data_IF_037910291500
#
_entry.id   IF_037910291500
#
_cell.length_a   1.000
_cell.length_b   1.000
_cell.length_c   1.000
_cell.angle_alpha   90.00
_cell.angle_beta   90.00
_cell.angle_gamma   90.00
#
_symmetry.space_group_name_H-M   'P 1'
#
loop_
_entity.id
_entity.type
_entity.pdbx_description
1 polymer ?
#
# COMPACT_ATOMS: atom_id res chain seq x y z
N UNK A 1 -34.13 32.03 3.71
CA UNK A 1 -34.09 31.05 2.98
C UNK A 1 -32.25 30.82 2.87
N UNK A 2 -31.79 31.15 3.42
CA UNK A 2 -30.02 31.66 2.46
C UNK A 2 -29.49 30.38 3.61
N UNK A 3 -29.50 29.99 4.74
CA UNK A 3 -29.15 28.77 5.54
C UNK A 3 -28.76 27.75 5.05
N UNK A 4 -30.12 27.39 4.41
CA UNK A 4 -30.69 25.88 4.29
C UNK A 4 -29.48 25.57 3.44
N UNK A 5 -28.51 26.65 2.49
CA UNK A 5 -28.34 26.50 1.55
C UNK A 5 -26.56 25.97 1.75
N UNK A 6 -26.19 26.23 3.20
CA UNK A 6 -24.40 26.01 3.63
C UNK A 6 -24.89 24.40 3.76
N UNK A 7 -25.96 23.84 4.53
CA UNK A 7 -25.98 22.53 5.14
C UNK A 7 -25.43 21.28 4.06
N UNK A 8 -26.49 22.19 3.01
CA UNK A 8 -25.98 20.68 1.78
C UNK A 8 -24.96 20.58 1.30
N UNK A 9 -23.51 21.27 1.56
CA UNK A 9 -22.31 21.22 0.51
C UNK A 9 -21.18 20.67 1.81
N UNK A 10 -21.69 20.03 2.65
CA UNK A 10 -20.99 19.79 3.92
C UNK A 10 -21.20 18.01 4.63
N UNK A 11 -21.64 17.37 3.61
CA UNK A 11 -22.50 16.06 3.75
C UNK A 11 -22.00 14.85 2.89
N UNK A 12 -20.75 14.83 2.07
CA UNK A 12 -20.28 14.04 1.64
C UNK A 12 -18.90 13.38 2.45
N UNK A 13 -18.87 12.59 2.67
CA UNK A 13 -17.84 11.50 3.47
C UNK A 13 -16.61 11.88 2.57
N UNK A 14 -15.63 12.58 3.50
CA UNK A 14 -14.02 12.30 3.52
C UNK A 14 -13.68 10.62 3.15
N UNK A 15 -14.07 9.87 1.62
CA UNK A 15 -13.48 8.95 1.26
C UNK A 15 -12.60 9.42 0.40
N UNK A 16 -11.45 9.15 1.52
CA UNK A 16 -10.22 8.52 0.77
C UNK A 16 -9.89 8.64 -0.30
N UNK A 17 -10.20 9.13 -1.71
CA UNK A 17 -9.64 9.00 -3.23
C UNK A 17 -8.45 10.20 -3.24
N UNK A 18 -7.16 9.87 -3.07
CA UNK A 18 -6.39 10.57 -3.46
C UNK A 18 -6.12 10.59 -4.77
N UNK A 19 -7.02 11.37 -5.16
CA UNK A 19 -7.12 11.67 -6.86
C UNK A 19 -6.10 13.15 -6.84
N UNK A 20 -5.11 13.12 -5.92
CA UNK A 20 -4.09 14.44 -6.19
C UNK A 20 -2.66 13.59 -7.09
N UNK A 21 -2.05 14.48 -7.57
CA UNK A 21 -1.39 13.50 -8.76
C UNK A 21 0.18 13.53 -8.13
N UNK A 22 0.04 13.04 -6.53
CA UNK A 22 1.27 13.03 -5.96
C UNK A 22 1.68 11.36 -5.70
N UNK A 23 2.17 10.60 -6.54
CA UNK A 23 2.48 8.91 -6.07
C UNK A 23 2.63 8.94 -5.14
N UNK A 24 1.89 8.05 -3.87
CA UNK A 24 2.44 7.94 -2.71
C UNK A 24 3.75 7.26 -2.60
N UNK A 25 4.39 7.78 -2.07
CA UNK A 25 6.41 7.08 -2.05
C UNK A 25 6.32 6.08 -1.13
N UNK A 26 5.31 5.50 0.00
CA UNK A 26 5.77 4.86 1.24
C UNK A 26 4.35 4.43 1.52
N UNK A 27 4.50 2.60 1.68
CA UNK A 27 3.42 2.30 2.01
C UNK A 27 3.84 1.89 3.90
N UNK A 28 2.56 1.81 4.34
CA UNK A 28 2.07 1.02 5.75
C UNK A 28 2.11 -0.05 6.00
N UNK A 29 1.66 -1.02 6.86
CA UNK A 29 1.91 -2.47 7.09
C UNK A 29 0.56 -2.64 6.63
N UNK A 30 -0.54 -1.74 6.99
CA UNK A 30 -1.92 -2.07 6.55
C UNK A 30 -2.09 -1.85 4.58
N UNK A 31 -1.08 -1.35 4.14
CA UNK A 31 -1.70 -1.57 2.94
C UNK A 31 -0.74 -2.96 2.38
N UNK A 32 0.40 -3.10 2.56
CA UNK A 32 1.28 -4.66 2.60
C UNK A 32 0.95 -5.87 2.51
N UNK A 33 -0.72 -6.17 3.87
CA UNK A 33 -1.33 -6.89 4.44
C UNK A 33 -2.63 -6.95 3.27
N UNK A 34 -3.16 -5.91 2.59
CA UNK A 34 -4.41 -5.40 1.66
C UNK A 34 -3.60 -6.18 -0.03
N UNK A 35 -2.31 -6.15 -0.20
CA UNK A 35 -1.49 -5.58 -1.50
C UNK A 35 -1.09 -7.43 -1.84
N UNK A 36 -0.90 -7.99 -0.64
CA UNK A 36 -0.41 -9.23 -0.56
C UNK A 36 -1.20 -9.72 -0.34
N UNK A 37 -2.45 -9.48 0.35
CA UNK A 37 -3.60 -10.04 0.84
C UNK A 37 -3.19 -11.40 2.25
N UNK A 38 -2.03 -11.04 2.77
CA UNK A 38 -1.69 -11.73 4.18
C UNK A 38 -2.00 -11.15 5.53
N UNK A 39 -1.91 -12.15 6.21
CA UNK A 39 -2.40 -11.81 7.71
C UNK A 39 -1.25 -10.72 8.29
N UNK A 40 -1.86 -10.20 9.46
CA UNK A 40 -0.43 -9.25 10.62
C UNK A 40 0.65 -9.69 10.52
N UNK A 41 0.43 -10.39 10.87
CA UNK A 41 1.63 -11.48 11.72
C UNK A 41 2.78 -11.90 10.59
N UNK A 42 2.36 -12.29 9.66
CA UNK A 42 3.16 -12.46 8.42
C UNK A 42 3.41 -10.94 7.74
N UNK A 43 3.04 -9.62 7.71
CA UNK A 43 3.45 -8.53 7.21
C UNK A 43 4.13 -8.31 8.07
N UNK A 44 4.01 -8.14 9.59
CA UNK A 44 5.30 -7.78 10.43
C UNK A 44 6.53 -8.89 10.23
N UNK A 45 6.39 -10.00 9.86
CA UNK A 45 7.18 -11.16 9.67
C UNK A 45 8.29 -10.91 8.46
N UNK A 46 7.82 -10.61 7.43
CA UNK A 46 8.27 -9.97 6.47
C UNK A 46 8.88 -8.51 6.46
N UNK A 47 8.28 -7.23 7.00
CA UNK A 47 8.90 -6.43 7.22
C UNK A 47 10.21 -6.02 8.23
N UNK A 48 10.04 -7.49 8.99
CA UNK A 48 11.74 -7.69 9.74
C UNK A 48 12.45 -8.14 8.97
N UNK A 49 11.93 -9.62 7.96
CA UNK A 49 12.66 -9.87 6.99
C UNK A 49 14.05 -9.20 6.25
N UNK A 50 13.61 -8.17 6.32
CA UNK A 50 14.49 -6.93 5.55
C UNK A 50 14.80 -7.21 3.89
N UNK A 51 13.71 -7.84 3.03
CA UNK A 51 13.72 -8.15 1.78
C UNK A 51 13.13 -6.54 0.65
N UNK A 52 12.92 -5.49 1.15
CA UNK A 52 12.60 -4.30 1.05
C UNK A 52 13.29 -3.65 2.13
N UNK A 53 13.30 -2.23 1.54
CA UNK A 53 13.70 -0.82 2.46
C UNK A 53 12.38 -0.62 3.56
N UNK A 54 13.06 -0.79 4.56
CA UNK A 54 11.60 0.35 5.42
C UNK A 54 12.22 1.03 6.53
N UNK A 55 11.04 2.30 6.78
CA UNK A 55 12.07 3.13 7.90
C UNK A 55 10.74 3.12 9.22
N UNK A 56 11.32 2.91 10.30
CA UNK A 56 10.08 2.54 11.74
C UNK A 56 10.46 4.43 12.21
N UNK A 57 9.41 5.36 11.96
CA UNK A 57 9.50 6.91 12.52
C UNK A 57 8.19 6.52 13.16
N UNK A 58 8.18 7.05 14.54
CA UNK A 58 7.76 7.36 15.34
C UNK A 58 6.70 6.26 16.08
N UNK A 59 7.26 5.08 15.99
CA UNK A 59 6.52 3.50 15.99
C UNK A 59 6.25 2.87 14.92
N UNK A 60 5.71 4.19 13.63
CA UNK A 60 5.35 3.22 12.88
C UNK A 60 6.08 2.96 11.70
N UNK A 61 5.64 1.86 10.99
CA UNK A 61 6.62 1.34 9.63
C UNK A 61 6.20 2.15 8.55
N UNK A 62 6.99 2.80 7.57
CA UNK A 62 7.05 3.13 6.34
C UNK A 62 7.85 2.52 5.47
N UNK A 63 7.16 1.64 4.69
CA UNK A 63 7.97 0.91 3.21
C UNK A 63 8.21 1.94 2.20
N UNK A 64 9.32 1.56 1.73
CA UNK A 64 9.47 2.44 0.36
C UNK A 64 8.73 1.21 -0.79
N UNK A 65 7.76 2.37 -1.75
CA UNK A 65 7.35 1.97 -2.39
C UNK A 65 8.04 1.56 -3.15
N UNK A 66 9.21 1.90 -3.88
CA UNK A 66 10.25 1.63 -5.10
C UNK A 66 10.72 0.41 -4.54
N UNK A 67 11.11 0.27 -3.12
CA UNK A 67 12.31 -1.11 -3.22
C UNK A 67 11.02 -2.18 -2.83
N UNK A 68 9.75 -1.99 -2.48
CA UNK A 68 8.73 -3.26 -2.41
C UNK A 68 8.77 -3.66 -3.69
N UNK A 69 8.19 -2.36 -4.67
CA UNK A 69 7.09 -3.16 -6.33
C UNK A 69 8.28 -3.47 -6.72
N UNK A 70 9.63 -3.08 -6.54
CA UNK A 70 11.15 -4.41 -7.14
C UNK A 70 10.62 -5.59 -6.87
N UNK A 71 11.17 -5.60 -5.31
CA UNK A 71 10.97 -6.92 -4.65
C UNK A 71 9.59 -7.70 -5.14
N UNK A 72 8.39 -6.90 -5.39
CA UNK A 72 6.95 -7.56 -5.81
C UNK A 72 7.21 -8.71 -7.62
N UNK A 73 7.80 -7.41 -8.28
CA UNK A 73 7.83 -7.82 -9.74
C UNK A 73 9.31 -9.21 -9.58
N UNK A 74 10.40 -9.28 -9.01
CA UNK A 74 11.04 -10.01 -8.50
C UNK A 74 10.43 -11.69 -8.04
N UNK A 75 9.30 -11.04 -7.37
CA UNK A 75 8.41 -12.33 -7.24
C UNK A 75 7.82 -13.24 -8.60
N UNK A 76 7.11 -11.90 -8.79
CA UNK A 76 5.93 -12.70 -10.01
C UNK A 76 6.72 -13.75 -11.25
N UNK A 77 8.27 -12.99 -11.14
CA UNK A 77 9.14 -13.45 -12.28
C UNK A 77 9.10 -15.06 -11.89
N UNK A 78 9.31 -15.74 -10.43
CA UNK A 78 9.62 -16.80 -10.23
C UNK A 78 8.57 -17.79 -10.29
N UNK A 79 7.22 -17.67 -10.96
CA UNK A 79 6.19 -18.22 -11.09
C UNK A 79 6.04 -18.01 -12.55
N UNK A 80 6.43 -17.11 -13.19
CA UNK A 80 6.41 -17.48 -14.95
C UNK A 80 7.31 -18.64 -15.43
N UNK A 81 7.90 -19.60 -14.73
CA UNK A 81 9.10 -20.69 -14.69
C UNK A 81 8.53 -21.74 -15.22
N UNK A 82 7.41 -22.03 -16.09
CA UNK A 82 6.50 -22.41 -16.81
C UNK A 82 6.83 -22.58 -18.26
N UNK A 83 8.09 -22.36 -19.01
CA UNK A 83 8.04 -22.44 -20.40
C UNK A 83 7.32 -23.89 -21.02
N UNK A 84 6.26 -23.57 -21.58
CA UNK A 84 5.89 -24.54 -22.69
C UNK A 84 6.93 -25.67 -23.12
N UNK A 85 6.08 -26.91 -22.50
CA UNK A 85 6.72 -28.23 -23.52
C UNK A 85 5.98 -28.19 -24.95
N UNK A 86 6.85 -28.78 -25.90
CA UNK A 86 6.40 -29.28 -27.08
C UNK A 86 5.01 -30.28 -27.13
#
# INVERSE_FOLDING_TARGET
MFEDKIEAMNKLPNAVDDSSGFEKRVYTVEEIMDILSIGKNTAYALVNSGVFHFVKVGGHYRISKKSFDRWLDNMDSESSGCQLCD
#
